data_IF_882616550312
#
_entry.id   IF_882616550312
#
_cell.length_a   1.000
_cell.length_b   1.000
_cell.length_c   1.000
_cell.angle_alpha   90.00
_cell.angle_beta   90.00
_cell.angle_gamma   90.00
#
_symmetry.space_group_name_H-M   'P 1'
#
loop_
_entity.id
_entity.type
_entity.pdbx_description
1 polymer ?
#
# COMPACT_ATOMS: atom_id res chain seq x y z
N UNK A 1 -36.49 5.42 -20.47
CA UNK A 1 -35.10 5.58 -19.63
C UNK A 1 -34.45 5.12 -21.04
N UNK A 2 -33.98 5.56 -21.28
CA UNK A 2 -32.49 5.20 -22.28
C UNK A 2 -30.86 4.61 -21.97
N UNK A 3 -30.59 3.67 -22.09
CA UNK A 3 -29.06 3.08 -21.78
C UNK A 3 -28.34 3.51 -22.73
N UNK A 4 -27.54 4.07 -22.23
CA UNK A 4 -25.91 4.61 -22.81
C UNK A 4 -24.93 3.36 -22.99
N UNK A 5 -24.40 3.02 -23.47
CA UNK A 5 -23.54 2.03 -23.48
C UNK A 5 -22.30 2.54 -24.30
N UNK A 6 -21.27 2.14 -23.54
CA UNK A 6 -19.93 2.02 -24.01
C UNK A 6 -19.25 3.66 -24.25
N UNK A 7 -17.57 3.61 -23.55
CA UNK A 7 -16.27 2.66 -24.09
C UNK A 7 -14.96 2.64 -22.92
N UNK A 8 -14.83 1.84 -22.71
CA UNK A 8 -13.18 2.39 -22.30
C UNK A 8 -12.52 0.63 -22.41
N UNK A 9 -12.15 0.49 -23.96
CA UNK A 9 -11.60 -0.11 -24.71
C UNK A 9 -10.11 -0.17 -24.60
N UNK A 10 -9.14 -0.72 -23.70
CA UNK A 10 -7.87 -1.00 -23.57
C UNK A 10 -7.70 -1.75 -22.85
N UNK A 11 -7.78 -2.69 -22.15
CA UNK A 11 -7.06 -3.74 -21.24
C UNK A 11 -6.87 -5.48 -21.77
N UNK A 12 -5.76 -5.42 -21.99
CA UNK A 12 -5.09 -6.36 -21.79
C UNK A 12 -5.67 -7.99 -22.41
N UNK A 13 -5.92 -8.98 -23.12
CA UNK A 13 -6.24 -9.80 -23.88
C UNK A 13 -7.01 -11.10 -22.33
N UNK A 14 -6.19 -11.10 -21.18
CA UNK A 14 -6.16 -11.81 -20.42
C UNK A 14 -6.56 -11.12 -19.00
N UNK A 15 -6.89 -9.96 -18.77
CA UNK A 15 -6.85 -8.99 -17.62
C UNK A 15 -8.37 -8.71 -17.54
N UNK A 16 -9.47 -10.02 -17.09
CA UNK A 16 -11.00 -8.89 -17.27
C UNK A 16 -10.79 -9.13 -15.39
N UNK A 17 -10.66 -7.34 -15.49
CA UNK A 17 -10.91 -7.13 -14.15
C UNK A 17 -12.66 -6.72 -14.20
N UNK A 18 -13.63 -7.31 -13.09
CA UNK A 18 -14.78 -7.36 -13.04
C UNK A 18 -14.89 -6.55 -11.90
N UNK A 19 -15.71 -5.21 -12.26
CA UNK A 19 -15.76 -4.26 -11.37
C UNK A 19 -16.11 -4.56 -10.05
N UNK A 20 -16.02 -4.90 -9.03
CA UNK A 20 -16.66 -5.09 -7.34
C UNK A 20 -18.06 -4.41 -7.56
N UNK A 21 -19.01 -4.19 -7.82
CA UNK A 21 -19.87 -4.29 -8.08
C UNK A 21 -20.74 -3.93 -6.71
N UNK A 22 -20.23 -4.54 -5.67
CA UNK A 22 -21.07 -3.93 -4.41
C UNK A 22 -20.12 -3.82 -3.46
N UNK A 23 -20.63 -3.03 -2.44
CA UNK A 23 -19.74 -2.64 -1.03
C UNK A 23 -20.14 -3.77 0.21
N UNK A 24 -20.61 -4.67 -0.54
CA UNK A 24 -20.82 -5.88 0.60
C UNK A 24 -19.21 -6.18 1.28
N UNK A 25 -19.09 -7.11 1.90
CA UNK A 25 -18.23 -7.29 2.84
C UNK A 25 -17.84 -8.41 1.93
N UNK A 26 -16.57 -9.44 1.63
CA UNK A 26 -16.46 -10.49 0.43
C UNK A 26 -16.81 -11.95 1.91
N UNK A 27 -17.87 -12.43 1.63
CA UNK A 27 -17.79 -13.38 1.77
C UNK A 27 -17.26 -14.42 2.00
N UNK A 28 -16.91 -15.47 2.68
CA UNK A 28 -15.85 -16.83 2.94
C UNK A 28 -16.35 -17.67 1.61
N UNK A 29 -17.63 -17.52 1.11
CA UNK A 29 -17.34 -18.54 -0.34
C UNK A 29 -17.76 -17.65 -1.58
N UNK A 30 -17.31 -15.97 -1.57
CA UNK A 30 -17.16 -15.48 -2.64
C UNK A 30 -15.80 -15.76 -3.47
N UNK A 31 -16.03 -16.39 -4.73
CA UNK A 31 -14.62 -16.23 -5.51
C UNK A 31 -13.73 -15.66 -4.80
N UNK A 32 -12.68 -15.84 -4.15
CA UNK A 32 -11.52 -15.23 -3.93
C UNK A 32 -10.68 -14.10 -5.13
N UNK A 33 -10.61 -13.08 -4.74
CA UNK A 33 -9.37 -12.98 -5.44
C UNK A 33 -8.20 -13.88 -5.33
N UNK A 34 -7.47 -13.91 -6.96
CA UNK A 34 -6.34 -14.75 -6.65
C UNK A 34 -5.27 -14.42 -5.53
N UNK A 35 -5.26 -13.81 -4.55
CA UNK A 35 -4.33 -13.62 -3.24
C UNK A 35 -3.27 -14.40 -2.77
N UNK A 36 -1.77 -14.40 -3.77
CA UNK A 36 -1.27 -15.69 -3.58
C UNK A 36 -0.36 -15.33 -1.42
N UNK A 37 -0.37 -13.77 -1.16
CA UNK A 37 -0.16 -13.28 -0.10
C UNK A 37 0.07 -14.15 0.99
N UNK A 38 0.36 -14.39 2.03
CA UNK A 38 0.35 -15.30 3.52
C UNK A 38 -0.68 -14.39 4.21
N UNK A 39 -0.26 -13.34 4.01
CA UNK A 39 -1.60 -12.91 4.72
C UNK A 39 -1.79 -10.91 4.01
N UNK A 40 -3.08 -10.85 4.12
CA UNK A 40 -3.65 -9.73 3.53
C UNK A 40 -4.49 -8.85 4.00
N UNK A 41 -5.26 -7.86 3.74
CA UNK A 41 -5.93 -6.88 4.34
C UNK A 41 -6.86 -5.88 3.79
N UNK A 42 -7.80 -5.72 3.68
CA UNK A 42 -8.34 -4.42 2.67
C UNK A 42 -9.30 -3.92 3.51
N UNK A 43 -9.19 -2.64 3.94
CA UNK A 43 -10.33 -1.89 5.06
C UNK A 43 -10.73 -0.17 4.22
N UNK A 44 -11.58 -0.03 4.65
CA UNK A 44 -12.38 1.59 3.68
C UNK A 44 -11.75 2.48 4.88
N UNK A 45 -10.95 2.98 4.29
CA UNK A 45 -10.33 4.38 5.42
C UNK A 45 -10.72 5.30 5.59
N UNK A 46 -12.30 5.67 5.51
CA UNK A 46 -13.44 6.60 5.76
C UNK A 46 -13.88 6.03 6.95
N UNK A 47 -14.43 4.66 7.31
CA UNK A 47 -14.79 4.20 8.48
C UNK A 47 -14.15 3.36 9.16
N UNK A 48 -13.09 2.96 8.59
CA UNK A 48 -12.19 1.62 9.45
C UNK A 48 -12.81 0.02 9.50
N UNK A 49 -13.90 0.02 8.19
CA UNK A 49 -14.64 -0.98 7.74
C UNK A 49 -13.60 -1.89 7.38
N UNK A 50 -13.63 -3.47 8.25
CA UNK A 50 -12.80 -4.36 6.67
C UNK A 50 -13.46 -4.83 6.03
N UNK A 51 -12.88 -4.53 4.78
CA UNK A 51 -13.83 -5.15 3.41
C UNK A 51 -13.78 -6.37 3.02
N UNK A 52 -12.01 -7.32 3.45
CA UNK A 52 -11.40 -8.18 2.89
C UNK A 52 -10.55 -9.02 4.34
N UNK A 53 -9.74 -9.84 4.61
CA UNK A 53 -8.79 -9.95 5.44
C UNK A 53 -8.57 -11.80 5.24
N UNK A 54 -7.12 -11.90 5.43
CA UNK A 54 -6.82 -13.58 5.46
C UNK A 54 -5.55 -13.53 6.64
N UNK A 55 -5.32 -13.56 7.38
CA UNK A 55 -4.78 -13.81 8.60
C UNK A 55 -4.15 -12.41 8.76
N UNK A 56 -5.03 -11.85 9.33
CA UNK A 56 -4.54 -10.35 9.71
C UNK A 56 -3.63 -10.12 10.98
N UNK A 57 -4.10 -10.98 11.56
CA UNK A 57 -2.87 -10.58 12.77
C UNK A 57 -1.98 -11.76 12.98
N UNK A 58 -1.20 -12.24 12.00
CA UNK A 58 -0.37 -13.02 11.49
C UNK A 58 1.02 -12.24 11.97
N UNK A 59 1.66 -11.96 12.80
CA UNK A 59 2.70 -12.19 12.40
C UNK A 59 3.97 -11.83 11.77
N UNK A 60 4.33 -11.34 10.82
CA UNK A 60 5.58 -11.14 9.88
C UNK A 60 6.61 -10.22 9.69
N UNK A 61 7.83 -10.12 9.10
CA UNK A 61 8.85 -8.85 8.97
C UNK A 61 8.22 -8.22 7.98
N UNK A 62 7.83 -6.80 8.25
CA UNK A 62 7.21 -6.00 7.33
C UNK A 62 8.30 -5.61 6.30
N UNK A 63 9.64 -5.42 6.44
CA UNK A 63 10.49 -5.42 5.47
C UNK A 63 10.54 -3.93 5.15
N UNK A 64 10.34 -3.39 3.90
CA UNK A 64 10.17 -1.77 3.58
C UNK A 64 9.13 -1.28 4.24
N UNK A 65 7.80 -1.80 3.96
CA UNK A 65 6.44 -1.19 4.97
C UNK A 65 6.88 -0.72 6.15
N UNK A 66 7.76 -0.96 6.73
CA UNK A 66 8.76 -0.37 8.03
C UNK A 66 8.80 1.30 7.96
N UNK A 67 8.56 1.83 6.51
CA UNK A 67 8.88 3.01 6.18
C UNK A 67 8.24 3.80 6.61
N UNK A 68 6.54 3.14 6.62
CA UNK A 68 5.36 4.03 6.84
C UNK A 68 5.21 4.10 8.36
N UNK A 69 5.85 3.74 9.19
CA UNK A 69 6.08 3.97 10.43
C UNK A 69 7.10 5.38 10.61
N UNK A 70 8.20 4.71 10.16
CA UNK A 70 9.51 5.83 10.31
C UNK A 70 8.92 7.33 9.62
N UNK A 71 8.23 7.25 8.60
CA UNK A 71 6.82 8.42 7.95
C UNK A 71 6.19 9.38 9.05
N UNK A 72 5.54 8.13 10.27
CA UNK A 72 4.50 8.55 10.65
C UNK A 72 5.60 9.81 11.97
N UNK A 73 6.41 8.94 12.43
CA UNK A 73 7.14 9.52 13.36
C UNK A 73 7.94 10.74 12.68
N UNK A 74 8.56 10.92 11.61
CA UNK A 74 8.89 12.07 11.17
C UNK A 74 8.16 13.03 10.99
N UNK A 75 6.36 13.14 10.34
CA UNK A 75 5.32 13.73 10.90
C UNK A 75 5.34 14.40 11.62
N UNK A 76 4.91 13.63 13.16
CA UNK A 76 4.63 14.05 13.86
C UNK A 76 6.04 14.39 14.86
N UNK A 77 7.50 14.65 14.57
CA UNK A 77 8.01 15.13 15.48
C UNK A 77 9.52 15.41 14.91
N UNK A 78 9.07 15.32 13.75
CA UNK A 78 10.44 16.22 12.73
C UNK A 78 9.78 17.32 12.42
N UNK A 79 10.65 18.04 11.87
CA UNK A 79 11.18 19.46 11.27
C UNK A 79 11.07 18.84 9.94
N UNK A 80 9.89 19.20 9.29
CA UNK A 80 9.50 19.11 8.16
C UNK A 80 10.29 20.03 6.39
N UNK A 81 10.25 21.04 7.23
CA UNK A 81 11.24 22.18 6.29
C UNK A 81 12.36 22.35 7.11
N UNK A 82 12.96 21.11 8.19
CA UNK A 82 14.64 21.64 8.37
C UNK A 82 15.20 20.88 6.96
N UNK A 83 16.36 21.30 6.77
CA UNK A 83 17.98 20.92 6.33
C UNK A 83 18.32 19.83 6.96
N UNK A 84 18.20 18.68 6.84
CA UNK A 84 18.80 17.65 7.51
C UNK A 84 20.34 17.02 6.91
N UNK A 85 21.66 17.27 7.38
CA UNK A 85 22.65 16.63 7.11
C UNK A 85 22.97 15.02 6.86
N UNK A 86 23.57 14.81 6.25
CA UNK A 86 23.26 13.21 5.94
C UNK A 86 24.91 12.85 6.57
N UNK A 87 24.55 12.37 7.75
CA UNK A 87 25.74 11.48 8.17
C UNK A 87 26.07 9.99 7.83
N UNK A 88 27.57 9.72 8.17
CA UNK A 88 28.02 8.67 7.80
C UNK A 88 27.36 6.99 7.88
N UNK A 89 26.08 7.62 8.79
CA UNK A 89 25.42 6.10 9.26
C UNK A 89 24.56 5.88 8.45
N UNK A 90 23.52 7.47 7.54
CA UNK A 90 22.38 7.20 6.62
C UNK A 90 23.40 6.81 5.51
N UNK A 91 24.55 7.21 5.09
CA UNK A 91 25.52 7.09 4.03
C UNK A 91 25.62 5.26 3.66
N UNK A 92 25.88 5.24 5.03
CA UNK A 92 26.19 3.54 4.85
C UNK A 92 25.12 2.26 5.06
N UNK A 93 23.63 3.00 4.85
CA UNK A 93 22.62 2.15 4.33
C UNK A 93 22.65 1.59 3.68
N UNK A 94 22.13 0.06 3.91
CA UNK A 94 22.31 -0.67 2.83
C UNK A 94 21.00 -1.23 2.26
N UNK A 95 20.34 -1.59 0.88
CA UNK A 95 19.28 -2.12 0.05
C UNK A 95 18.72 -0.48 -0.52
N UNK A 96 17.59 -0.34 -0.56
CA UNK A 96 17.11 1.22 -1.69
C UNK A 96 17.74 1.90 -0.89
N UNK A 97 18.73 3.20 -1.78
CA UNK A 97 19.08 4.37 -1.54
C UNK A 97 18.66 5.52 -2.23
N UNK A 98 18.91 6.94 -1.91
CA UNK A 98 18.31 7.87 -2.47
C UNK A 98 20.02 8.62 -2.84
N UNK A 99 21.23 7.57 -3.23
CA UNK A 99 22.19 7.89 -3.20
C UNK A 99 22.96 9.18 -3.00
N UNK A 100 22.72 10.04 -1.56
CA UNK A 100 22.79 11.01 -1.04
C UNK A 100 24.37 10.59 -0.83
N UNK A 101 25.02 11.60 -0.47
CA UNK A 101 26.20 12.17 -0.12
C UNK A 101 26.47 12.36 1.11
N UNK A 102 27.61 12.04 2.01
CA UNK A 102 28.05 12.15 3.65
C UNK A 102 28.28 13.96 3.12
N UNK A 103 26.97 14.45 4.00
CA UNK A 103 27.80 16.51 4.65
C UNK A 103 26.66 17.03 3.30
N UNK A 104 25.75 16.45 2.19
CA UNK A 104 24.63 16.22 1.57
C UNK A 104 23.51 17.63 2.47
N UNK A 105 22.80 18.23 2.37
CA UNK A 105 21.54 18.44 2.75
C UNK A 105 20.90 19.02 2.14
#
# INVERSE_FOLDING_TARGET
MQTLTSENSGLNPGYSVTPIQNTRPVAPDDALPNVTATAAIVIEASTGHVLYERNPDQRMFPASTTKMMTLITALEHGGLDELVTVGAGAYNAEGSTLWLDVGEK
#
